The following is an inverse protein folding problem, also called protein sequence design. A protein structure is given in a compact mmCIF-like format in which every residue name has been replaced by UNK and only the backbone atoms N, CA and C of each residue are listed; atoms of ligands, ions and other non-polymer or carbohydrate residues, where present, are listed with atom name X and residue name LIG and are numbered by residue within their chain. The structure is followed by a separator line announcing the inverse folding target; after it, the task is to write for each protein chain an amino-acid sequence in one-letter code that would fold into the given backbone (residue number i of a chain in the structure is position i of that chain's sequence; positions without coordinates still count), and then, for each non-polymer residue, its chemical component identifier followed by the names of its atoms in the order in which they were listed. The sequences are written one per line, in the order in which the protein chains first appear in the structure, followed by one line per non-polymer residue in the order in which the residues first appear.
data_IF_509779660090
#
_entry.id   IF_509779660090
#
_cell.length_a   1.000
_cell.length_b   1.000
_cell.length_c   1.000
_cell.angle_alpha   90.00
_cell.angle_beta   90.00
_cell.angle_gamma   90.00
#
_symmetry.space_group_name_H-M   'P 1'
#
loop_
_entity.id
_entity.type
_entity.pdbx_description
1 polymer ?
#
# COMPACT_ATOMS: atom_id res chain seq x y z
N UNK A 1 -0.10 39.61 33.43
CA UNK A 1 -0.02 38.09 32.54
C UNK A 1 0.58 38.12 31.27
N UNK A 2 1.28 37.80 30.95
CA UNK A 2 2.44 37.69 29.78
C UNK A 2 1.14 36.94 28.71
N UNK A 3 0.49 37.71 27.54
CA UNK A 3 -0.64 37.10 26.72
C UNK A 3 0.48 35.75 25.73
N UNK A 4 0.14 34.41 25.81
CA UNK A 4 0.91 33.34 25.25
C UNK A 4 0.19 33.20 23.49
N UNK A 5 -0.97 34.05 23.32
CA UNK A 5 -1.70 33.98 22.09
C UNK A 5 -0.64 33.85 20.54
N UNK A 6 0.55 34.83 20.45
CA UNK A 6 1.21 35.06 19.43
C UNK A 6 1.79 33.13 19.32
N UNK A 7 1.99 32.71 19.99
CA UNK A 7 2.53 30.93 19.65
C UNK A 7 1.69 30.07 19.25
N UNK A 8 0.58 30.52 19.61
CA UNK A 8 -0.28 29.09 19.19
C UNK A 8 -0.46 28.57 17.67
N UNK A 9 -0.40 30.15 17.17
CA UNK A 9 -0.80 29.56 15.59
C UNK A 9 0.48 28.69 14.94
N UNK A 10 1.85 28.39 16.03
CA UNK A 10 3.29 27.74 15.40
C UNK A 10 2.82 26.04 15.86
N UNK A 11 1.94 25.73 17.03
CA UNK A 11 1.12 24.54 16.88
C UNK A 11 0.20 24.40 16.42
N UNK A 12 -0.37 25.06 15.89
CA UNK A 12 -1.57 24.58 15.31
C UNK A 12 -0.93 24.26 13.72
N UNK A 13 0.37 25.31 12.54
CA UNK A 13 1.50 24.82 11.76
C UNK A 13 1.85 23.48 11.79
N UNK A 14 2.70 23.44 13.47
CA UNK A 14 3.42 21.97 13.37
C UNK A 14 1.90 20.80 13.68
N UNK A 15 1.08 21.23 14.07
CA UNK A 15 0.33 19.89 14.09
C UNK A 15 -0.13 19.50 12.86
N UNK A 16 -0.42 20.32 12.03
CA UNK A 16 -0.58 20.58 10.40
C UNK A 16 0.61 20.08 9.24
N UNK A 17 1.33 20.02 9.97
CA UNK A 17 2.73 19.37 9.01
C UNK A 17 3.15 18.37 9.24
N UNK A 18 2.80 17.90 10.90
CA UNK A 18 3.22 16.03 11.47
C UNK A 18 1.84 15.66 10.79
N UNK A 19 0.80 15.83 10.90
CA UNK A 19 -0.30 15.19 10.18
C UNK A 19 -0.23 15.33 8.70
N UNK A 20 0.46 16.14 7.36
CA UNK A 20 0.65 15.79 6.41
C UNK A 20 1.89 14.88 6.17
N UNK A 21 2.80 15.21 6.78
CA UNK A 21 3.71 14.13 6.60
C UNK A 21 3.53 12.78 7.60
N UNK A 22 2.68 12.15 8.18
CA UNK A 22 2.53 11.31 8.22
C UNK A 22 1.58 10.41 7.00
N UNK A 23 0.65 11.15 6.41
CA UNK A 23 -0.30 10.52 5.76
C UNK A 23 0.70 10.60 4.40
N UNK A 24 2.05 11.53 4.05
CA UNK A 24 2.84 11.10 3.03
C UNK A 24 3.50 9.77 3.52
N UNK A 25 4.14 9.89 4.32
CA UNK A 25 4.77 9.08 4.83
C UNK A 25 3.90 7.60 4.93
N UNK A 26 2.65 7.49 5.02
CA UNK A 26 1.99 6.07 5.00
C UNK A 26 1.99 5.87 3.29
N UNK A 27 1.64 6.89 2.20
CA UNK A 27 1.55 6.59 1.05
C UNK A 27 2.93 6.14 0.68
N UNK A 28 3.79 6.43 0.64
CA UNK A 28 5.22 6.29 0.61
C UNK A 28 5.77 4.91 1.07
N UNK A 29 5.44 4.14 2.36
CA UNK A 29 5.51 3.35 2.46
C UNK A 29 4.54 1.97 1.98
N UNK A 30 3.48 2.23 1.29
CA UNK A 30 2.52 1.23 1.07
C UNK A 30 1.84 1.35 0.00
N UNK A 31 1.83 2.87 -0.95
CA UNK A 31 0.88 2.53 -2.22
C UNK A 31 2.34 2.34 -3.19
N UNK A 32 3.16 2.79 -2.71
CA UNK A 32 4.77 3.02 -3.83
C UNK A 32 5.58 1.09 -4.05
N UNK A 33 5.55 0.78 -2.80
CA UNK A 33 5.62 -0.57 -2.69
C UNK A 33 4.49 -1.67 -3.71
N UNK A 34 2.79 -1.23 -2.89
CA UNK A 34 2.14 -1.92 -3.69
C UNK A 34 1.97 -1.65 -5.41
N UNK A 35 1.95 -0.41 -6.36
CA UNK A 35 2.48 -0.12 -7.18
C UNK A 35 3.78 -0.94 -8.09
N UNK A 36 4.74 -0.73 -7.44
CA UNK A 36 5.72 -1.59 -7.98
C UNK A 36 5.38 -2.90 -7.86
N UNK A 37 4.69 -3.91 -7.04
CA UNK A 37 4.41 -5.30 -7.00
C UNK A 37 3.41 -5.26 -8.32
N UNK A 38 2.47 -4.53 -8.56
CA UNK A 38 1.29 -4.80 -9.41
C UNK A 38 1.85 -4.37 -10.90
N UNK A 39 2.82 -3.40 -10.93
CA UNK A 39 3.74 -3.00 -12.40
C UNK A 39 4.43 -4.37 -12.43
N UNK A 40 5.00 -5.45 -11.72
CA UNK A 40 5.83 -6.11 -11.85
C UNK A 40 4.64 -7.53 -12.17
N UNK A 41 3.48 -7.66 -12.39
CA UNK A 41 2.26 -8.51 -12.38
C UNK A 41 2.18 -9.20 -11.32
N UNK A 42 2.39 -8.83 -10.58
CA UNK A 42 2.43 -9.86 -8.82
C UNK A 42 1.34 -9.16 -8.53
N UNK A 43 0.88 -10.20 -7.41
CA UNK A 43 -0.31 -9.61 -6.48
C UNK A 43 0.35 -8.81 -4.62
N UNK A 44 -0.28 -7.66 -4.64
CA UNK A 44 0.11 -7.13 -3.15
C UNK A 44 -0.75 -7.54 -2.05
N UNK A 45 -0.28 -8.45 -1.34
CA UNK A 45 -1.00 -8.62 0.00
C UNK A 45 -0.70 -7.65 1.30
N UNK A 46 -2.38 -6.63 1.10
CA UNK A 46 -2.04 -6.17 2.78
C UNK A 46 -2.27 -6.57 3.83
N UNK A 47 -2.31 -8.01 3.90
CA UNK A 47 -2.18 -8.14 5.10
C UNK A 47 -0.52 -8.53 5.45
N UNK A 48 0.43 -8.83 4.47
CA UNK A 48 1.49 -9.27 4.97
C UNK A 48 2.42 -8.45 4.50
N UNK A 49 2.23 -6.73 4.01
CA UNK A 49 2.55 -6.19 3.24
C UNK A 49 4.11 -6.09 2.44
N UNK A 50 3.69 -7.42 1.62
CA UNK A 50 4.48 -7.93 0.20
C UNK A 50 3.84 -8.19 -0.41
N UNK A 51 4.81 -8.34 -1.65
CA UNK A 51 4.46 -8.79 -2.92
C UNK A 51 4.46 -10.12 -3.05
N UNK A 52 3.61 -10.90 -3.44
CA UNK A 52 3.23 -12.56 -3.66
C UNK A 52 3.24 -12.74 -5.20
N UNK A 53 3.95 -13.77 -5.36
CA UNK A 53 3.86 -14.37 -7.05
C UNK A 53 2.61 -15.09 -7.07
N UNK A 54 1.82 -14.99 -8.09
CA UNK A 54 0.92 -16.04 -8.56
C UNK A 54 1.37 -17.64 -8.44
N UNK A 55 1.27 -18.36 -7.72
CA UNK A 55 1.35 -19.55 -8.22
C UNK A 55 0.24 -20.31 -8.76
N UNK A 56 0.98 -20.86 -10.24
CA UNK A 56 -0.76 -21.67 -10.68
C UNK A 56 -0.85 -23.32 -10.10
N UNK A 57 -1.86 -23.28 -9.76
CA UNK A 57 -2.14 -24.36 -8.97
C UNK A 57 -1.74 -25.82 -10.20
N UNK A 58 -1.72 -25.53 -11.69
CA UNK A 58 -1.97 -26.09 -12.19
C UNK A 58 -0.46 -27.26 -12.22
N UNK A 59 0.67 -26.17 -12.29
CA UNK A 59 1.60 -26.13 -11.81
C UNK A 59 1.99 -27.26 -10.77
N UNK A 60 1.57 -26.59 -9.37
CA UNK A 60 1.78 -27.56 -8.28
C UNK A 60 1.48 -29.02 -8.34
N UNK A 61 -0.09 -28.84 -8.49
CA UNK A 61 -0.73 -29.77 -8.85
C UNK A 61 -0.46 -31.39 -10.15
N UNK A 62 0.66 -30.56 -11.27
CA UNK A 62 0.85 -31.43 -12.46
C UNK A 62 -0.55 -31.47 -12.92
N UNK A 63 -2.14 -31.01 -12.97
CA UNK A 63 -3.16 -31.40 -13.72
C UNK A 63 -3.01 -30.97 -15.30
N UNK A 64 -3.68 -31.99 -15.88
CA UNK A 64 -3.37 -30.77 -17.37
C UNK A 64 -3.77 -29.97 -17.71
N UNK A 65 -3.64 -28.05 -18.01
CA UNK A 65 -3.80 -27.24 -18.67
C UNK A 65 -5.60 -27.85 -19.03
N UNK A 66 -6.86 -27.36 -18.51
CA UNK A 66 -7.75 -28.03 -19.20
C UNK A 66 -8.33 -26.83 -20.25
N UNK A 67 -8.22 -26.44 -21.21
CA UNK A 67 -8.23 -25.60 -22.53
C UNK A 67 -9.07 -24.15 -22.02
N UNK A 68 -8.70 -23.05 -21.33
CA UNK A 68 -9.03 -21.61 -21.58
C UNK A 68 -10.74 -21.35 -21.25
N UNK A 69 -11.56 -22.20 -20.66
CA UNK A 69 -12.36 -21.58 -20.07
C UNK A 69 -13.51 -21.56 -19.61
N UNK A 70 -12.55 -21.49 -17.86
CA UNK A 70 -13.40 -21.57 -16.74
C UNK A 70 -12.48 -20.75 -15.57
N UNK A 71 -11.51 -19.89 -15.82
CA UNK A 71 -10.92 -18.75 -14.98
C UNK A 71 -11.45 -17.00 -14.95
N UNK A 72 -13.31 -17.18 -16.10
CA UNK A 72 -13.31 -15.40 -15.83
C UNK A 72 -14.95 -15.38 -15.88
N UNK A 73 -15.32 -16.72 -14.64
CA UNK A 73 -16.84 -16.00 -13.97
C UNK A 73 -16.72 -16.12 -12.95
#
# INVERSE_FOLDING_TARGET
MKSKIPHLKFYFVGLFAAASLAVTGWQLLYEFPRKKCEDAGNWWSYKYRECAVPLSIVNITGRPVASEASASQ
#
